data_IF_069617868014
#
_entry.id   IF_069617868014
#
_cell.length_a   1.000
_cell.length_b   1.000
_cell.length_c   1.000
_cell.angle_alpha   90.00
_cell.angle_beta   90.00
_cell.angle_gamma   90.00
#
_symmetry.space_group_name_H-M   'P 1'
#
loop_
_entity.id
_entity.type
_entity.pdbx_description
1 polymer ?
#
# COMPACT_ATOMS: atom_id res chain seq x y z
N UNK A 1 -10.32 -36.06 -12.83
CA UNK A 1 -11.58 -35.31 -12.81
C UNK A 1 -11.56 -34.22 -11.99
N UNK A 2 -11.30 -34.32 -10.31
CA UNK A 2 -10.59 -33.11 -9.58
C UNK A 2 -9.84 -32.03 -10.30
N UNK A 3 -8.75 -32.36 -11.19
CA UNK A 3 -7.98 -31.57 -12.15
C UNK A 3 -8.85 -30.30 -12.87
N UNK A 4 -9.80 -30.56 -13.65
CA UNK A 4 -10.54 -29.88 -13.94
C UNK A 4 -11.46 -28.87 -13.47
N UNK A 5 -11.49 -29.13 -11.99
CA UNK A 5 -12.50 -28.08 -11.01
C UNK A 5 -10.89 -27.11 -10.76
N UNK A 6 -9.94 -27.57 -10.43
CA UNK A 6 -8.71 -26.76 -9.85
C UNK A 6 -8.34 -25.98 -10.85
N UNK A 7 -8.50 -26.64 -11.82
CA UNK A 7 -8.21 -25.32 -13.20
C UNK A 7 -8.69 -24.44 -13.26
N UNK A 8 -9.99 -24.73 -13.00
CA UNK A 8 -11.08 -23.65 -13.20
C UNK A 8 -11.43 -22.54 -11.96
N UNK A 9 -11.03 -22.96 -11.04
CA UNK A 9 -10.73 -22.44 -9.80
C UNK A 9 -9.52 -21.06 -10.11
N UNK A 10 -8.33 -21.57 -10.66
CA UNK A 10 -6.96 -21.24 -10.68
C UNK A 10 -7.42 -19.87 -11.96
N UNK A 11 -8.19 -20.26 -12.85
CA UNK A 11 -8.76 -19.23 -14.16
C UNK A 11 -9.32 -18.64 -13.76
N UNK A 12 -10.83 -18.36 -12.56
CA UNK A 12 -11.23 -17.69 -11.79
C UNK A 12 -10.43 -16.60 -10.81
N UNK A 13 -9.22 -17.37 -10.47
CA UNK A 13 -8.34 -15.82 -9.55
C UNK A 13 -7.96 -15.15 -10.51
N UNK A 14 -7.38 -15.38 -11.78
CA UNK A 14 -6.39 -14.77 -12.36
C UNK A 14 -7.35 -13.62 -13.21
N UNK A 15 -8.52 -13.70 -13.53
CA UNK A 15 -9.39 -13.10 -13.92
C UNK A 15 -10.06 -11.87 -13.26
N UNK A 16 -10.07 -12.00 -11.97
CA UNK A 16 -10.02 -11.51 -10.18
C UNK A 16 -8.84 -10.25 -10.13
N UNK A 17 -7.37 -11.05 -10.22
CA UNK A 17 -6.44 -9.89 -10.16
C UNK A 17 -6.42 -9.07 -11.69
N UNK A 18 -6.93 -9.08 -12.64
CA UNK A 18 -6.70 -8.70 -13.29
C UNK A 18 -7.07 -7.52 -13.86
N UNK A 19 -9.27 -7.65 -13.39
CA UNK A 19 -9.60 -6.62 -12.92
C UNK A 19 -9.28 -5.93 -11.82
N UNK A 20 -8.53 -6.06 -10.69
CA UNK A 20 -8.32 -5.05 -9.66
C UNK A 20 -6.93 -4.09 -10.26
N UNK A 21 -6.01 -5.12 -11.00
CA UNK A 21 -4.90 -4.00 -11.46
C UNK A 21 -5.40 -2.97 -12.63
N UNK A 22 -6.33 -2.99 -13.17
CA UNK A 22 -6.66 -1.42 -14.09
C UNK A 22 -6.60 -0.15 -13.25
N UNK A 23 -5.93 0.64 -13.90
CA UNK A 23 -5.86 2.33 -12.94
C UNK A 23 -7.22 2.52 -13.27
N UNK A 24 -8.15 2.54 -13.90
CA UNK A 24 -9.23 3.10 -14.13
C UNK A 24 -10.18 2.93 -12.89
N UNK A 25 -9.69 1.73 -12.12
CA UNK A 25 -10.88 1.45 -11.31
C UNK A 25 -10.54 2.41 -9.92
N UNK A 26 -9.33 3.12 -9.63
CA UNK A 26 -8.98 3.83 -9.08
C UNK A 26 -9.14 5.20 -8.94
N UNK A 27 -9.86 5.94 -10.69
CA UNK A 27 -10.39 6.86 -10.67
C UNK A 27 -11.25 7.23 -9.63
N UNK A 28 -12.64 6.44 -9.73
CA UNK A 28 -13.34 6.66 -8.47
C UNK A 28 -12.83 6.15 -6.73
N UNK A 29 -11.71 5.40 -6.80
CA UNK A 29 -11.08 5.47 -5.11
C UNK A 29 -10.50 7.04 -4.83
N UNK A 30 -10.97 7.66 -3.68
CA UNK A 30 -10.27 8.59 -3.06
C UNK A 30 -9.18 7.59 -2.09
N UNK A 31 -9.63 6.60 -1.21
CA UNK A 31 -9.23 6.66 -0.06
C UNK A 31 -9.75 4.74 0.05
N UNK A 32 -8.46 3.82 0.77
CA UNK A 32 -8.38 2.57 0.93
C UNK A 32 -7.82 2.79 1.90
N UNK A 33 -9.21 1.77 3.25
CA UNK A 33 -8.62 2.04 4.80
C UNK A 33 -8.53 0.04 4.66
N UNK A 34 -7.39 -0.56 5.72
CA UNK A 34 -7.50 -1.83 5.58
C UNK A 34 -6.69 -1.90 6.99
N UNK A 35 -6.88 -2.93 7.66
CA UNK A 35 -6.62 -3.44 8.94
C UNK A 35 -4.85 -4.08 8.78
N UNK A 36 -4.34 -4.18 9.55
CA UNK A 36 -3.16 -4.50 9.65
C UNK A 36 -3.15 -5.66 10.80
N UNK A 37 -3.15 -7.19 10.64
CA UNK A 37 -3.56 -8.31 10.99
C UNK A 37 -1.96 -9.13 12.04
N UNK A 38 -2.03 -9.58 12.61
CA UNK A 38 -1.30 -10.63 13.35
C UNK A 38 -2.35 -11.63 14.33
N UNK A 39 -1.79 -12.68 13.88
CA UNK A 39 -2.53 -13.93 13.98
C UNK A 39 -3.57 -13.56 14.61
N UNK A 40 -4.48 -13.30 13.42
CA UNK A 40 -6.29 -12.64 13.42
C UNK A 40 -6.78 -11.71 14.75
N UNK A 41 -5.63 -10.95 15.19
CA UNK A 41 -5.87 -9.69 15.69
C UNK A 41 -5.15 -8.55 14.92
N UNK A 42 -5.70 -7.37 15.20
CA UNK A 42 -5.83 -5.80 14.25
C UNK A 42 -4.46 -5.44 15.53
N UNK A 43 -3.76 -5.42 14.83
CA UNK A 43 -2.41 -4.38 15.39
C UNK A 43 -1.91 -3.27 14.98
N UNK A 44 -2.98 -2.53 13.91
CA UNK A 44 -2.67 -1.61 13.28
C UNK A 44 -3.83 -1.31 12.41
N UNK A 45 -3.15 -0.03 11.41
CA UNK A 45 -4.32 0.37 10.28
C UNK A 45 -3.04 0.62 8.94
N UNK A 46 -3.66 0.81 8.32
CA UNK A 46 -2.45 1.21 6.54
C UNK A 46 -3.95 1.90 5.79
N UNK A 47 -3.66 3.25 5.31
CA UNK A 47 -4.15 3.71 4.55
C UNK A 47 -3.49 4.47 3.44
N UNK A 48 -4.41 4.16 2.35
CA UNK A 48 -3.95 5.15 1.07
C UNK A 48 -4.95 6.03 0.62
N UNK A 49 -4.38 7.23 -0.10
CA UNK A 49 -5.55 8.18 -0.25
C UNK A 49 -4.56 8.41 -1.97
N UNK A 50 -5.58 8.08 -3.01
CA UNK A 50 -5.38 8.78 -3.88
C UNK A 50 -5.77 10.29 -4.58
N UNK A 51 -4.50 10.84 -5.38
CA UNK A 51 -5.24 12.10 -5.84
C UNK A 51 -4.70 12.56 -7.42
N UNK A 52 -5.54 13.08 -8.07
CA UNK A 52 -5.04 13.90 -9.36
C UNK A 52 -4.91 14.90 -9.07
N UNK A 53 -3.59 15.46 -9.78
CA UNK A 53 -3.53 17.08 -9.01
C UNK A 53 -2.75 17.42 -10.43
N UNK A 54 -3.56 18.00 -11.83
CA UNK A 54 -3.16 18.24 -13.22
C UNK A 54 -3.08 16.63 -13.77
N UNK A 55 -1.99 16.76 -13.96
CA UNK A 55 -1.47 15.58 -15.12
C UNK A 55 -0.59 14.39 -13.98
N UNK A 56 -0.40 14.74 -12.72
CA UNK A 56 -0.05 13.73 -12.03
C UNK A 56 -0.92 13.11 -10.91
N UNK A 57 -0.44 11.73 -10.96
CA UNK A 57 -1.34 10.85 -10.05
C UNK A 57 -0.90 10.68 -8.80
N UNK A 58 -1.60 10.86 -7.73
CA UNK A 58 -0.66 10.72 -6.07
C UNK A 58 -1.03 9.84 -5.54
N UNK A 59 -0.28 9.35 -4.49
CA UNK A 59 -0.47 8.00 -3.84
C UNK A 59 0.11 8.72 -2.90
N UNK A 60 -0.36 8.33 -1.46
CA UNK A 60 0.23 9.15 -0.04
C UNK A 60 -0.52 7.42 0.99
N UNK A 61 0.64 7.22 1.30
CA UNK A 61 0.19 6.25 2.12
C UNK A 61 0.55 6.24 4.02
N UNK A 62 0.08 6.26 5.10
CA UNK A 62 -0.46 6.12 6.20
C UNK A 62 -0.58 4.98 6.83
N UNK A 63 0.98 4.52 7.50
CA UNK A 63 1.04 2.56 7.62
C UNK A 63 1.30 3.21 9.57
N UNK A 64 0.25 2.45 10.04
CA UNK A 64 0.52 2.38 11.92
C UNK A 64 0.72 1.00 12.24
N UNK A 65 1.27 0.86 13.17
CA UNK A 65 1.10 -0.82 13.71
C UNK A 65 2.04 -0.88 14.62
N UNK A 66 1.61 -1.76 15.79
CA UNK A 66 1.85 -1.85 17.02
C UNK A 66 1.99 -3.32 17.36
N UNK A 67 3.57 -4.42 17.75
CA UNK A 67 3.18 -5.44 18.26
C UNK A 67 3.79 -5.47 19.61
N UNK A 68 2.72 -6.07 20.52
CA UNK A 68 2.88 -6.23 21.84
C UNK A 68 2.99 -7.57 22.50
N UNK A 69 3.78 -7.83 23.16
CA UNK A 69 3.96 -9.01 24.01
C UNK A 69 4.08 -9.16 25.47
N UNK A 70 2.84 -10.17 25.76
CA UNK A 70 3.05 -9.74 27.45
C UNK A 70 3.06 -7.81 27.89
N UNK A 71 2.20 -7.53 26.86
CA UNK A 71 1.42 -6.19 27.82
C UNK A 71 2.80 -5.10 27.18
N UNK A 72 4.12 -6.05 26.50
CA UNK A 72 5.06 -5.24 26.24
C UNK A 72 5.55 -4.47 25.05
N UNK A 73 5.61 -3.25 24.48
CA UNK A 73 6.18 -3.11 23.06
C UNK A 73 7.38 -3.24 22.33
N UNK A 74 7.26 -4.55 21.91
CA UNK A 74 8.70 -5.27 21.39
C UNK A 74 8.92 -4.77 19.99
N UNK A 75 7.86 -3.72 18.99
CA UNK A 75 7.90 -3.57 17.66
C UNK A 75 6.80 -2.76 17.34
N UNK A 76 7.35 -1.71 17.03
CA UNK A 76 5.94 -0.84 15.91
C UNK A 76 6.55 -0.06 14.82
N UNK A 77 6.03 0.15 13.85
CA UNK A 77 5.86 0.89 12.83
C UNK A 77 4.70 2.35 12.50
N UNK A 78 5.52 3.98 12.35
CA UNK A 78 4.40 4.75 12.12
C UNK A 78 4.85 5.00 10.36
N UNK A 79 4.72 5.13 9.82
CA UNK A 79 5.51 5.19 8.48
C UNK A 79 4.15 6.39 7.51
N UNK A 80 4.99 7.33 6.79
CA UNK A 80 4.05 8.16 5.69
C UNK A 80 5.15 8.07 4.55
N UNK A 81 4.33 7.62 3.38
CA UNK A 81 4.92 7.69 2.40
C UNK A 81 4.02 8.45 1.27
N UNK A 82 4.14 9.09 0.22
CA UNK A 82 4.03 10.13 -0.92
C UNK A 82 4.87 9.70 -2.22
N UNK A 83 4.39 9.18 -3.39
CA UNK A 83 4.42 8.81 -4.53
C UNK A 83 4.24 9.77 -5.14
N UNK A 84 4.63 10.25 -6.45
CA UNK A 84 4.28 10.77 -7.09
C UNK A 84 4.12 10.32 -9.19
N UNK A 85 3.04 10.34 -9.56
CA UNK A 85 3.38 9.46 -10.96
C UNK A 85 2.95 10.80 -11.77
N UNK A 86 4.15 10.52 -12.80
CA UNK A 86 2.95 11.34 -13.88
C UNK A 86 4.05 10.29 -15.35
N UNK A 87 2.84 10.37 -16.70
CA UNK A 87 2.74 9.51 -17.95
C UNK A 87 3.18 7.59 -17.26
N UNK A 88 2.74 7.43 -15.82
CA UNK A 88 2.78 6.08 -15.05
C UNK A 88 4.52 6.13 -15.02
N UNK A 89 4.86 6.98 -14.54
CA UNK A 89 6.04 6.72 -14.15
C UNK A 89 6.43 7.42 -12.85
N UNK A 90 7.28 6.41 -12.14
CA UNK A 90 7.77 8.00 -11.01
C UNK A 90 8.24 8.23 -10.72
N UNK A 91 8.06 9.99 -10.18
CA UNK A 91 8.78 10.89 -10.31
C UNK A 91 9.24 11.46 -9.69
N UNK A 92 8.71 11.06 -8.51
CA UNK A 92 8.74 11.60 -6.77
C UNK A 92 8.66 10.45 -5.81
N UNK A 93 8.84 10.34 -4.93
CA UNK A 93 9.41 9.12 -3.76
C UNK A 93 9.59 9.76 -2.38
N UNK A 94 8.81 10.16 -1.72
CA UNK A 94 9.57 10.41 0.12
C UNK A 94 8.73 9.81 1.05
N UNK A 95 9.48 9.17 1.76
CA UNK A 95 9.00 8.09 2.76
C UNK A 95 9.75 8.47 4.42
N UNK A 96 9.04 8.47 5.55
CA UNK A 96 9.44 8.64 6.64
C UNK A 96 8.46 7.99 7.44
N UNK A 97 9.76 6.99 7.81
CA UNK A 97 9.15 5.80 8.52
C UNK A 97 9.65 5.66 9.86
N UNK A 98 8.73 6.02 11.20
CA UNK A 98 9.41 5.88 12.91
C UNK A 98 9.42 4.31 13.09
N UNK A 99 10.62 3.55 13.33
CA UNK A 99 10.66 2.25 13.44
C UNK A 99 11.26 2.16 14.93
N UNK A 100 10.61 1.54 15.88
CA UNK A 100 10.66 1.40 17.16
C UNK A 100 11.16 2.91 17.73
N UNK A 101 10.57 4.15 17.49
CA UNK A 101 10.61 5.63 17.39
C UNK A 101 11.83 6.16 16.80
N UNK A 102 12.39 5.02 16.13
CA UNK A 102 13.84 6.02 14.91
C UNK A 102 13.19 5.98 14.05
N UNK A 103 13.42 7.31 13.31
CA UNK A 103 13.59 8.03 12.24
C UNK A 103 14.04 7.60 11.18
N UNK A 104 13.68 7.05 9.85
CA UNK A 104 14.18 6.77 8.60
C UNK A 104 13.34 7.39 7.56
N UNK A 105 14.42 8.34 6.88
CA UNK A 105 14.09 9.18 5.99
C UNK A 105 14.53 8.78 4.51
N UNK A 106 13.33 8.73 3.66
CA UNK A 106 14.18 8.50 2.06
C UNK A 106 13.45 9.40 1.68
N UNK A 107 14.02 10.19 0.42
CA UNK A 107 13.61 11.12 -0.44
C UNK A 107 14.43 11.06 -1.72
N UNK A 108 13.08 10.69 -2.63
CA UNK A 108 13.83 10.43 -4.16
C UNK A 108 13.18 11.14 -4.98
N UNK A 109 14.01 11.83 -5.97
CA UNK A 109 13.48 12.76 -6.90
C UNK A 109 13.88 12.47 -8.26
N UNK A 110 13.14 12.42 -9.24
CA UNK A 110 13.69 12.00 -10.64
C UNK A 110 13.82 13.41 -11.31
N UNK A 111 15.03 13.22 -11.68
CA UNK A 111 15.17 14.54 -12.53
C UNK A 111 15.74 14.27 -13.89
N UNK A 112 14.84 14.80 -15.30
CA UNK A 112 15.03 14.52 -16.68
C UNK A 112 16.34 15.60 -16.97
N UNK A 113 17.59 14.54 -17.01
CA UNK A 113 18.56 15.05 -17.76
C UNK A 113 18.83 15.39 -19.08
#
# INVERSE_FOLDING_TARGET
MKMKHFVLIIIIFIYSSKATAHSSHYEGLKKIEMDVLRNNEVIGSTSYFFEFDDDLFVVKNYTNFKVELFGVKVFSILSETIEKYKDNKLIFFKSNTFQNDKEKYVSLKYHKA
#
